data_IF_444702580431
#
_entry.id   IF_444702580431
#
_cell.length_a   1.000
_cell.length_b   1.000
_cell.length_c   1.000
_cell.angle_alpha   90.00
_cell.angle_beta   90.00
_cell.angle_gamma   90.00
#
_symmetry.space_group_name_H-M   'P 1'
#
loop_
_entity.id
_entity.type
_entity.pdbx_description
1 polymer ?
#
# COMPACT_ATOMS: atom_id res chain seq x y z
N UNK A 1 40.27 -19.01 -42.08
CA UNK A 1 39.07 -19.31 -41.49
C UNK A 1 37.72 -18.79 -42.72
N UNK A 2 36.80 -19.99 -43.04
CA UNK A 2 35.90 -19.69 -43.87
C UNK A 2 34.81 -18.87 -43.24
N UNK A 3 34.61 -17.32 -44.22
CA UNK A 3 34.15 -16.38 -43.44
C UNK A 3 32.76 -16.98 -43.11
N UNK A 4 32.29 -17.71 -43.31
CA UNK A 4 30.94 -18.83 -42.95
C UNK A 4 30.87 -19.02 -42.13
N UNK A 5 31.97 -19.51 -41.35
CA UNK A 5 32.10 -20.06 -39.65
C UNK A 5 32.21 -18.80 -38.84
N UNK A 6 32.61 -18.18 -39.33
CA UNK A 6 32.58 -16.72 -38.37
C UNK A 6 31.39 -15.82 -38.47
N UNK A 7 30.12 -15.78 -39.47
CA UNK A 7 29.42 -15.39 -39.51
C UNK A 7 27.77 -15.89 -38.34
N UNK A 8 28.04 -17.56 -38.73
CA UNK A 8 27.57 -18.37 -38.02
C UNK A 8 27.68 -18.14 -36.46
N UNK A 9 28.81 -18.14 -36.36
CA UNK A 9 29.19 -18.14 -34.55
C UNK A 9 28.73 -16.81 -34.28
N UNK A 10 29.18 -15.76 -35.21
CA UNK A 10 28.06 -14.53 -34.31
C UNK A 10 26.52 -14.20 -34.19
N UNK A 11 26.29 -15.10 -34.96
CA UNK A 11 24.58 -15.47 -35.22
C UNK A 11 24.29 -15.99 -33.54
N UNK A 12 24.88 -17.17 -33.44
CA UNK A 12 24.45 -18.26 -32.26
C UNK A 12 25.01 -17.40 -31.20
N UNK A 13 26.05 -16.78 -30.93
CA UNK A 13 26.32 -15.53 -29.73
C UNK A 13 25.24 -14.46 -29.85
N UNK A 14 24.53 -14.14 -30.59
CA UNK A 14 23.35 -13.06 -30.43
C UNK A 14 22.39 -13.46 -30.18
N UNK A 15 22.08 -14.39 -30.43
CA UNK A 15 20.88 -14.99 -30.53
C UNK A 15 20.89 -15.95 -28.93
N UNK A 16 22.24 -15.99 -28.35
CA UNK A 16 22.02 -16.66 -26.46
C UNK A 16 21.87 -15.38 -25.90
N UNK A 17 22.04 -14.31 -25.93
CA UNK A 17 22.42 -13.16 -24.91
C UNK A 17 20.62 -12.37 -25.55
N UNK A 18 20.18 -12.93 -26.28
CA UNK A 18 18.67 -12.16 -26.88
C UNK A 18 17.89 -13.19 -25.79
N UNK A 19 17.68 -15.05 -25.99
CA UNK A 19 17.16 -15.46 -25.00
C UNK A 19 17.52 -15.12 -23.72
N UNK A 20 18.57 -14.83 -23.11
CA UNK A 20 19.23 -14.47 -21.85
C UNK A 20 18.43 -13.05 -21.56
N UNK A 21 18.32 -11.84 -22.15
CA UNK A 21 17.26 -10.98 -22.15
C UNK A 21 16.18 -11.09 -21.73
N UNK A 22 15.55 -12.32 -22.47
CA UNK A 22 13.82 -12.27 -22.48
C UNK A 22 13.38 -13.42 -20.96
N UNK A 23 14.33 -14.05 -20.79
CA UNK A 23 14.75 -14.81 -19.23
C UNK A 23 14.76 -13.67 -17.59
N UNK A 24 15.58 -12.98 -17.85
CA UNK A 24 15.74 -11.60 -17.03
C UNK A 24 14.64 -11.04 -16.56
N UNK A 25 13.93 -10.85 -17.88
CA UNK A 25 12.65 -10.39 -17.49
C UNK A 25 11.05 -10.31 -17.01
N UNK A 26 11.86 -11.82 -16.86
CA UNK A 26 10.22 -12.51 -16.82
C UNK A 26 10.09 -12.78 -14.81
N UNK A 27 10.87 -12.97 -13.78
CA UNK A 27 10.07 -13.39 -13.11
C UNK A 27 9.43 -12.50 -12.08
N UNK A 28 9.96 -10.93 -12.05
CA UNK A 28 9.70 -9.55 -11.26
C UNK A 28 8.67 -9.09 -11.67
N UNK A 29 8.41 -9.41 -12.76
CA UNK A 29 6.57 -8.75 -13.60
C UNK A 29 6.02 -9.57 -12.54
N UNK A 30 5.89 -10.74 -12.94
CA UNK A 30 4.76 -12.05 -12.82
C UNK A 30 4.59 -11.97 -11.08
N UNK A 31 5.56 -12.41 -10.20
CA UNK A 31 5.71 -11.98 -8.63
C UNK A 31 5.30 -10.83 -7.74
N UNK A 32 5.46 -9.57 -8.57
CA UNK A 32 4.88 -7.95 -8.26
C UNK A 32 3.51 -8.21 -8.64
N UNK A 33 3.02 -8.81 -10.04
CA UNK A 33 1.64 -8.36 -10.09
C UNK A 33 0.64 -9.27 -9.26
N UNK A 34 1.18 -10.54 -9.26
CA UNK A 34 -0.09 -11.66 -7.98
C UNK A 34 0.13 -10.57 -6.72
N UNK A 35 1.42 -10.07 -5.88
CA UNK A 35 0.59 -9.12 -4.85
C UNK A 35 -0.04 -7.85 -5.52
N UNK A 36 0.06 -7.10 -6.38
CA UNK A 36 -0.29 -5.96 -7.04
C UNK A 36 -2.40 -6.09 -6.75
N UNK A 37 -2.30 -7.19 -7.37
CA UNK A 37 -3.91 -7.73 -7.34
C UNK A 37 -4.38 -8.12 -6.35
N UNK A 38 -3.87 -8.44 -5.27
CA UNK A 38 -4.26 -8.62 -3.97
C UNK A 38 -4.09 -6.98 -2.94
N UNK A 39 -3.81 -6.45 -3.72
CA UNK A 39 -3.60 -4.91 -3.11
C UNK A 39 -4.61 -4.09 -3.80
N UNK A 40 -5.78 -4.53 -4.29
CA UNK A 40 -6.88 -3.78 -4.68
C UNK A 40 -7.46 -2.91 -3.39
N UNK A 41 -6.85 -2.24 -2.62
CA UNK A 41 -7.12 -0.95 -1.62
C UNK A 41 -8.47 -0.14 -2.63
N UNK A 42 -9.69 -1.03 -1.76
CA UNK A 42 -11.24 -0.92 -2.73
C UNK A 42 -11.10 0.55 -1.90
N UNK A 43 -11.42 1.69 -3.11
CA UNK A 43 -11.29 3.13 -2.62
C UNK A 43 -12.68 2.89 -1.44
N UNK A 44 -13.49 2.02 -1.14
CA UNK A 44 -14.11 2.03 -0.17
C UNK A 44 -13.30 2.00 1.41
N UNK A 45 -12.37 1.18 1.57
CA UNK A 45 -11.46 0.96 2.51
C UNK A 45 -10.23 2.48 2.96
N UNK A 46 -10.08 3.25 1.45
CA UNK A 46 -9.95 4.62 1.71
C UNK A 46 -10.83 5.59 2.63
N UNK A 47 -12.13 5.27 1.91
CA UNK A 47 -13.00 6.34 2.75
C UNK A 47 -13.30 5.69 4.09
N UNK A 48 -13.85 4.69 4.45
CA UNK A 48 -13.39 3.89 5.52
C UNK A 48 -12.30 4.23 6.61
N UNK A 49 -11.08 4.40 6.53
CA UNK A 49 -9.92 4.83 6.71
C UNK A 49 -10.07 6.72 6.90
N UNK A 50 -10.41 6.80 6.26
CA UNK A 50 -10.94 8.57 6.26
C UNK A 50 -11.69 9.01 7.36
N UNK A 51 -13.16 8.36 7.39
CA UNK A 51 -14.04 8.41 8.25
C UNK A 51 -13.76 8.01 9.33
N UNK A 52 -12.76 7.15 9.60
CA UNK A 52 -12.56 6.93 11.46
C UNK A 52 -11.09 7.85 11.52
N UNK A 53 -10.67 8.27 10.69
CA UNK A 53 -9.76 9.43 11.17
C UNK A 53 -10.50 10.75 11.77
N UNK A 54 -11.63 10.75 10.82
CA UNK A 54 -11.95 12.34 10.86
C UNK A 54 -13.29 11.93 12.36
N UNK A 55 -13.44 10.76 12.64
CA UNK A 55 -14.03 10.58 14.06
C UNK A 55 -13.22 10.60 15.27
N UNK A 56 -12.26 9.77 15.00
CA UNK A 56 -11.18 10.04 16.19
C UNK A 56 -10.45 11.30 16.22
N UNK A 57 -10.61 12.05 15.28
CA UNK A 57 -10.33 13.81 15.99
C UNK A 57 -11.61 14.36 16.51
N UNK A 58 -12.88 14.27 16.00
CA UNK A 58 -14.14 14.68 16.97
C UNK A 58 -14.42 14.23 18.34
N UNK A 59 -13.73 12.94 18.56
CA UNK A 59 -13.57 12.33 19.86
C UNK A 59 -13.01 13.40 20.18
N UNK A 60 -11.57 13.32 20.11
CA UNK A 60 -10.04 14.20 20.91
C UNK A 60 -10.66 15.35 20.81
N UNK A 61 -11.49 16.20 20.22
CA UNK A 61 -12.03 17.38 20.47
C UNK A 61 -13.29 17.10 21.92
N UNK A 62 -13.93 16.29 21.98
CA UNK A 62 -14.89 16.43 23.16
C UNK A 62 -14.19 16.12 24.22
N UNK A 63 -14.80 16.67 25.23
CA UNK A 63 -14.47 16.78 26.69
C UNK A 63 -14.68 15.33 27.31
N UNK A 64 -13.61 14.78 28.07
CA UNK A 64 -13.42 13.48 27.95
C UNK A 64 -14.60 13.16 29.72
N UNK A 65 -15.15 12.31 29.61
CA UNK A 65 -15.71 11.42 31.11
C UNK A 65 -15.12 11.50 32.12
N UNK A 66 -14.83 12.86 32.61
CA UNK A 66 -13.71 12.52 34.05
C UNK A 66 -13.46 14.10 34.09
N UNK A 67 -13.35 14.90 32.95
CA UNK A 67 -12.63 16.50 32.75
C UNK A 67 -12.99 17.37 33.62
N UNK A 68 -14.59 17.21 33.75
CA UNK A 68 -15.52 18.34 34.19
C UNK A 68 -16.47 17.69 35.38
N UNK A 69 -16.05 16.11 35.85
CA UNK A 69 -16.56 15.37 36.60
C UNK A 69 -16.86 16.14 38.00
N UNK A 70 -18.19 16.94 38.37
CA UNK A 70 -18.43 17.28 39.72
C UNK A 70 -19.12 15.70 40.77
N UNK A 71 -18.83 15.87 41.72
CA UNK A 71 -19.08 14.88 42.54
C UNK A 71 -21.03 14.78 42.82
N UNK A 72 -21.41 14.16 42.92
CA UNK A 72 -22.87 13.71 42.89
C UNK A 72 -23.26 14.45 44.25
N UNK A 73 -22.62 15.40 44.76
CA UNK A 73 -23.06 15.83 46.09
C UNK A 73 -23.29 17.15 46.11
N UNK A 74 -22.18 17.64 44.99
CA UNK A 74 -21.99 19.08 44.19
C UNK A 74 -23.57 19.18 43.84
N UNK A 75 -24.23 20.51 44.26
CA UNK A 75 -25.81 20.91 44.06
C UNK A 75 -25.87 21.88 42.45
N UNK A 76 -24.44 22.23 41.89
CA UNK A 76 -23.82 22.56 41.00
C UNK A 76 -23.83 21.85 39.57
N UNK A 77 -23.92 20.25 39.78
CA UNK A 77 -23.28 19.61 38.87
C UNK A 77 -23.88 19.37 38.03
N UNK A 78 -25.29 19.43 38.05
CA UNK A 78 -26.36 19.36 37.03
C UNK A 78 -26.81 20.42 36.55
N UNK A 79 -26.65 21.06 35.21
CA UNK A 79 -27.31 22.15 35.00
C UNK A 79 -26.55 23.56 34.79
N UNK A 80 -26.18 23.82 33.34
CA UNK A 80 -25.68 25.31 33.05
C UNK A 80 -26.04 26.41 33.92
N UNK A 81 -25.02 26.90 34.28
CA UNK A 81 -24.81 28.39 35.18
C UNK A 81 -25.98 29.28 33.89
#
# INVERSE_FOLDING_TARGET
>A
MNSNIVTFLFLIITFSFFQLGESSFYPSKVQNMQVRGKRHLSIAATGKLADRIYKEGLEEQKEKVGDSYLPPSDPHSFGKK
#
